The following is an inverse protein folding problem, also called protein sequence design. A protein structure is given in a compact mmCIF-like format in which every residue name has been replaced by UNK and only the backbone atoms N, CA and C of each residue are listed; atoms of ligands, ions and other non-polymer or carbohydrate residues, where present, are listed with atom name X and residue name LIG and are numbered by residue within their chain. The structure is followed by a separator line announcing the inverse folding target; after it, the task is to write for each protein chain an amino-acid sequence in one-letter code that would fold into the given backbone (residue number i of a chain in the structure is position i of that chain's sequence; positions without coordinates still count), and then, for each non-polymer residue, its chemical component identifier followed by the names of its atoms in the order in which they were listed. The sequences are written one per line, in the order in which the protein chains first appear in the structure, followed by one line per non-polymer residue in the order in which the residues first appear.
data_IF_939688141313
#
_entry.id   IF_939688141313
#
_cell.length_a   1.000
_cell.length_b   1.000
_cell.length_c   1.000
_cell.angle_alpha   90.00
_cell.angle_beta   90.00
_cell.angle_gamma   90.00
#
_symmetry.space_group_name_H-M   'P 1'
#
loop_
_entity.id
_entity.type
_entity.pdbx_description
1 polymer ?
#
# COMPACT_ATOMS: atom_id res chain seq x y z
N UNK A 1 -45.21 32.65 30.13
CA UNK A 1 -44.50 32.38 31.92
C UNK A 1 -42.85 31.87 31.97
N UNK A 2 -43.10 32.70 32.41
CA UNK A 2 -41.02 33.15 33.35
C UNK A 2 -41.15 31.82 34.18
N UNK A 3 -40.12 31.03 34.31
CA UNK A 3 -38.91 31.26 35.81
C UNK A 3 -37.75 30.67 35.09
N UNK A 4 -36.24 30.64 34.88
CA UNK A 4 -35.07 31.45 35.42
C UNK A 4 -35.42 31.59 37.22
N UNK A 5 -34.46 30.32 37.66
CA UNK A 5 -34.12 29.59 38.93
C UNK A 5 -32.69 29.45 38.55
N UNK A 6 -31.73 29.79 38.34
CA UNK A 6 -30.48 30.68 39.26
C UNK A 6 -29.56 29.76 39.54
N UNK A 7 -28.62 29.26 39.42
CA UNK A 7 -27.19 29.67 40.42
C UNK A 7 -26.86 28.31 41.33
N UNK A 8 -25.89 27.56 40.75
CA UNK A 8 -24.47 27.21 42.10
C UNK A 8 -23.16 26.73 41.20
N UNK A 9 -22.63 28.09 41.33
CA UNK A 9 -21.04 27.76 41.60
C UNK A 9 -20.56 26.09 41.72
N UNK A 10 -19.17 26.32 41.29
CA UNK A 10 -17.67 25.72 41.51
C UNK A 10 -17.24 24.25 41.24
N UNK A 11 -16.60 23.98 40.02
CA UNK A 11 -15.71 23.37 40.70
C UNK A 11 -14.91 23.87 39.35
N UNK A 12 -13.59 23.95 39.68
CA UNK A 12 -12.32 24.33 38.88
C UNK A 12 -11.48 22.84 38.58
N UNK A 13 -12.10 22.42 37.57
CA UNK A 13 -11.07 21.45 37.38
C UNK A 13 -10.34 21.45 35.93
N UNK A 14 -9.27 22.20 36.10
CA UNK A 14 -8.18 22.53 35.16
C UNK A 14 -7.96 21.20 34.46
N UNK A 15 -8.20 20.87 33.47
CA UNK A 15 -7.96 19.80 32.81
C UNK A 15 -6.70 20.58 31.74
N UNK A 16 -5.12 19.93 32.90
CA UNK A 16 -3.85 20.03 31.96
C UNK A 16 -4.14 19.30 30.62
N UNK A 17 -4.11 19.84 29.20
CA UNK A 17 -4.08 18.80 28.36
C UNK A 17 -2.86 18.81 27.86
N UNK A 18 -2.23 17.94 28.54
CA UNK A 18 -0.75 17.13 28.12
C UNK A 18 -0.99 17.22 26.21
N UNK A 19 -0.78 18.28 25.54
CA UNK A 19 -0.39 17.97 24.52
C UNK A 19 1.11 17.49 24.71
N UNK A 20 0.57 16.25 24.15
CA UNK A 20 1.86 15.18 23.87
C UNK A 20 2.52 16.06 22.85
N UNK A 21 3.69 16.91 22.42
CA UNK A 21 4.06 17.37 21.70
C UNK A 21 4.57 16.31 21.21
N UNK A 22 4.08 15.27 20.09
CA UNK A 22 4.77 14.41 18.85
C UNK A 22 5.54 15.52 18.38
N UNK A 23 6.82 14.86 18.21
CA UNK A 23 8.06 15.84 17.78
C UNK A 23 7.33 15.49 16.19
N UNK A 24 6.61 16.09 15.44
CA UNK A 24 6.75 16.43 14.07
C UNK A 24 7.99 17.33 14.08
N UNK A 25 8.74 16.14 13.42
CA UNK A 25 9.92 16.47 12.22
C UNK A 25 9.65 18.24 11.69
N UNK A 26 9.80 19.25 11.85
CA UNK A 26 9.35 20.55 10.98
C UNK A 26 10.46 20.33 9.70
N UNK A 27 9.76 20.03 8.66
CA UNK A 27 10.42 19.39 7.58
C UNK A 27 10.36 20.92 7.03
N UNK A 28 12.12 21.47 7.25
CA UNK A 28 13.23 22.55 6.81
C UNK A 28 13.30 22.80 5.74
N UNK A 29 13.30 21.62 4.61
CA UNK A 29 13.49 22.20 3.12
C UNK A 29 12.94 23.06 2.31
N UNK A 30 13.21 23.40 1.40
CA UNK A 30 12.59 24.91 0.41
C UNK A 30 10.87 24.31 0.00
N UNK A 31 9.96 25.39 0.13
CA UNK A 31 9.24 25.22 -0.58
C UNK A 31 9.09 24.93 -1.94
N UNK A 32 8.80 24.18 -2.84
CA UNK A 32 9.00 24.54 -4.14
C UNK A 32 7.24 24.86 -4.81
N UNK A 33 6.26 24.02 -4.58
CA UNK A 33 5.01 25.06 -4.17
C UNK A 33 4.18 25.00 -3.20
N UNK A 34 2.71 26.02 -2.99
CA UNK A 34 1.80 26.23 -2.07
C UNK A 34 0.53 25.81 -2.69
N UNK A 35 -0.35 25.15 -2.05
CA UNK A 35 -1.31 24.95 -2.76
C UNK A 35 -2.55 25.03 -1.68
N UNK A 36 -2.72 26.06 -1.36
CA UNK A 36 -4.30 26.37 -0.47
C UNK A 36 -4.12 26.60 0.93
N UNK A 37 -2.29 26.77 0.85
CA UNK A 37 -1.81 26.75 2.44
C UNK A 37 -1.06 25.14 2.65
N UNK A 38 -1.18 24.43 1.66
CA UNK A 38 -0.16 23.30 1.74
C UNK A 38 0.54 23.39 0.85
N UNK A 39 2.24 23.31 1.31
CA UNK A 39 3.47 23.60 0.83
C UNK A 39 3.87 21.67 0.43
N UNK A 40 3.79 21.64 -0.94
CA UNK A 40 5.03 20.74 -1.76
C UNK A 40 6.52 21.35 -1.12
N UNK A 41 7.26 20.44 -0.15
CA UNK A 41 8.51 20.52 0.24
C UNK A 41 9.65 19.64 -1.02
N UNK A 42 10.72 20.14 -1.24
CA UNK A 42 12.00 19.61 -1.82
C UNK A 42 11.88 18.04 -1.78
N UNK A 43 12.07 17.94 0.04
CA UNK A 43 11.79 16.48 0.51
C UNK A 43 10.83 15.48 0.22
N UNK A 44 9.50 15.92 0.47
CA UNK A 44 8.30 15.50 -0.13
C UNK A 44 8.31 14.94 -1.24
N UNK A 45 8.61 16.22 -2.33
CA UNK A 45 9.04 15.52 -3.92
C UNK A 45 9.69 14.91 -4.51
N UNK A 46 10.86 15.00 -3.54
CA UNK A 46 12.03 13.85 -3.85
C UNK A 46 11.42 12.73 -3.21
N UNK A 47 10.66 12.45 -1.96
CA UNK A 47 10.16 11.11 -2.22
C UNK A 47 9.48 10.79 -2.87
N UNK A 48 8.42 11.33 -3.64
CA UNK A 48 7.46 10.92 -4.31
C UNK A 48 7.98 10.76 -5.69
N UNK A 49 8.90 11.38 -6.11
CA UNK A 49 9.66 10.71 -7.40
C UNK A 49 10.47 9.11 -6.93
N UNK A 50 11.52 9.08 -5.75
CA UNK A 50 11.77 7.99 -5.63
C UNK A 50 10.80 6.66 -5.72
N UNK A 51 9.45 7.11 -4.70
CA UNK A 51 8.38 6.19 -4.70
C UNK A 51 8.18 5.45 -6.15
N UNK A 52 7.75 6.83 -7.15
CA UNK A 52 7.03 6.41 -8.98
C UNK A 52 8.55 5.94 -9.98
N UNK A 53 9.93 6.14 -9.22
CA UNK A 53 10.42 5.70 -10.06
C UNK A 53 10.83 3.81 -9.41
N UNK A 54 11.06 3.65 -8.25
CA UNK A 54 11.58 2.79 -8.25
C UNK A 54 12.80 2.15 -8.13
N UNK A 55 13.62 3.18 -9.29
CA UNK A 55 15.15 2.81 -9.10
C UNK A 55 15.75 4.17 -8.35
N UNK A 56 16.40 4.25 -7.35
CA UNK A 56 16.88 4.65 -6.83
C UNK A 56 18.18 5.94 -7.65
N UNK A 57 19.21 5.27 -8.30
CA UNK A 57 20.11 5.81 -9.70
C UNK A 57 19.03 7.01 -10.52
N UNK A 58 18.24 6.23 -10.88
CA UNK A 58 17.43 7.02 -11.72
C UNK A 58 16.42 8.56 -11.12
N UNK A 59 15.88 8.01 -10.08
CA UNK A 59 15.35 8.80 -9.38
C UNK A 59 16.14 10.12 -8.64
N UNK A 60 17.67 9.56 -8.38
CA UNK A 60 18.55 10.48 -7.92
C UNK A 60 18.90 11.64 -9.17
N UNK A 61 18.86 10.91 -10.44
CA UNK A 61 19.52 11.35 -11.47
C UNK A 61 18.54 12.60 -12.15
N UNK A 62 17.21 12.39 -11.97
CA UNK A 62 15.90 13.21 -12.57
C UNK A 62 15.86 14.35 -11.41
N UNK A 63 16.12 14.12 -10.31
CA UNK A 63 16.00 14.85 -8.80
C UNK A 63 17.42 16.27 -9.09
N UNK A 64 18.36 15.70 -9.65
CA UNK A 64 19.76 16.40 -9.28
C UNK A 64 20.63 16.70 -10.57
N UNK A 65 20.27 16.08 -11.73
CA UNK A 65 20.85 16.39 -12.97
C UNK A 65 20.11 17.60 -13.72
N UNK A 66 20.88 18.75 -14.25
CA UNK A 66 20.90 19.60 -15.12
C UNK A 66 20.02 19.04 -16.76
N UNK A 67 20.65 18.04 -16.93
CA UNK A 67 20.07 17.75 -18.20
C UNK A 67 18.49 17.14 -18.04
N UNK A 68 18.08 16.77 -16.68
CA UNK A 68 16.62 16.35 -16.28
C UNK A 68 16.15 17.75 -15.96
N UNK A 69 16.26 18.72 -15.92
CA UNK A 69 15.29 19.87 -15.41
C UNK A 69 13.95 20.06 -15.96
N UNK A 70 13.71 19.53 -17.31
CA UNK A 70 12.59 20.07 -17.95
C UNK A 70 11.46 18.76 -17.13
N UNK A 71 12.11 17.81 -17.41
CA UNK A 71 11.28 16.39 -17.01
C UNK A 71 10.90 16.24 -15.34
N UNK A 72 11.80 16.84 -14.32
CA UNK A 72 11.75 17.19 -13.06
C UNK A 72 10.28 17.87 -12.64
N UNK A 73 10.77 19.58 -13.66
CA UNK A 73 9.58 20.45 -13.32
C UNK A 73 8.11 19.87 -14.26
N UNK A 74 8.23 19.65 -14.78
CA UNK A 74 7.25 18.55 -15.65
C UNK A 74 6.27 17.71 -14.61
N UNK A 75 7.14 16.99 -13.99
CA UNK A 75 6.57 16.18 -12.50
C UNK A 75 6.43 16.75 -11.36
N UNK A 76 7.25 18.21 -10.99
CA UNK A 76 6.30 18.50 -9.81
C UNK A 76 4.74 19.38 -10.38
N UNK A 77 4.72 20.27 -11.76
CA UNK A 77 3.56 20.45 -12.20
C UNK A 77 2.66 19.68 -12.11
N UNK A 78 2.84 18.24 -12.39
CA UNK A 78 2.21 17.17 -12.41
C UNK A 78 1.35 17.07 -10.66
N UNK A 79 1.98 16.96 -10.24
CA UNK A 79 1.76 16.29 -8.83
C UNK A 79 0.97 17.52 -7.90
N UNK A 80 1.55 19.34 -8.49
CA UNK A 80 0.87 20.33 -8.25
C UNK A 80 -0.85 20.05 -8.60
N UNK A 81 -1.29 20.08 -9.97
CA UNK A 81 -2.03 19.48 -10.40
C UNK A 81 -3.14 18.70 -9.73
N UNK A 82 -2.61 17.45 -9.42
CA UNK A 82 -3.08 16.49 -8.81
C UNK A 82 -3.32 17.09 -7.12
N UNK A 83 -2.60 17.84 -6.78
CA UNK A 83 -3.13 18.50 -5.12
C UNK A 83 -4.04 19.33 -5.82
N UNK A 84 -4.00 20.07 -6.77
CA UNK A 84 -5.42 21.64 -6.92
C UNK A 84 -6.68 20.40 -6.67
N UNK A 85 -6.57 19.34 -7.75
CA UNK A 85 -8.17 18.56 -8.02
C UNK A 85 -8.28 18.06 -6.75
N UNK A 86 -7.31 17.84 -6.11
CA UNK A 86 -8.18 16.92 -4.58
C UNK A 86 -8.22 17.89 -3.56
N UNK A 87 -7.47 19.59 -3.48
CA UNK A 87 -8.61 20.37 -2.84
C UNK A 87 -9.39 21.04 -3.51
N UNK A 88 -9.97 21.11 -4.67
CA UNK A 88 -11.25 21.43 -5.48
C UNK A 88 -11.84 20.51 -5.08
N UNK A 89 -12.35 19.17 -5.03
CA UNK A 89 -12.78 18.12 -4.81
C UNK A 89 -13.24 18.27 -3.23
N UNK A 90 -12.56 18.40 -2.25
CA UNK A 90 -12.53 18.86 -0.97
C UNK A 90 -13.56 20.26 -0.53
N UNK A 91 -13.34 21.26 -1.60
CA UNK A 91 -14.49 21.90 -1.31
C UNK A 91 -15.68 21.47 -2.00
N UNK A 92 -15.72 20.96 -2.92
CA UNK A 92 -16.77 20.70 -3.11
C UNK A 92 -18.00 19.75 -2.28
N UNK A 93 -17.17 19.14 -1.40
CA UNK A 93 -17.64 18.19 -0.44
C UNK A 93 -17.66 16.78 -1.22
N UNK A 94 -16.58 16.14 -1.88
CA UNK A 94 -16.52 15.07 -2.53
C UNK A 94 -16.27 14.11 -1.42
N UNK A 95 -15.76 15.00 -0.53
CA UNK A 95 -15.21 13.50 0.80
C UNK A 95 -16.28 13.15 1.22
N UNK A 96 -17.71 13.70 1.25
CA UNK A 96 -18.86 13.43 1.81
C UNK A 96 -19.64 12.78 0.96
N UNK A 97 -19.32 13.14 -0.47
CA UNK A 97 -20.23 12.22 -1.38
C UNK A 97 -20.52 10.79 -1.53
N UNK A 98 -21.49 9.93 -1.96
CA UNK A 98 -21.44 8.51 -1.65
C UNK A 98 -20.58 7.91 -2.14
N UNK A 99 -20.58 8.15 -3.56
CA UNK A 99 -20.40 7.80 -4.70
C UNK A 99 -18.19 7.98 -4.68
N UNK A 100 -17.88 9.37 -4.20
CA UNK A 100 -16.48 9.43 -4.48
C UNK A 100 -16.44 9.01 -2.71
N UNK A 101 -16.73 8.36 -1.96
CA UNK A 101 -16.38 7.56 -0.74
C UNK A 101 -15.72 6.25 -1.03
N UNK A 102 -16.70 5.80 -2.03
CA UNK A 102 -16.99 4.57 -2.26
C UNK A 102 -15.66 3.93 -3.83
N UNK A 103 -15.69 4.58 -4.49
CA UNK A 103 -14.27 4.50 -5.13
C UNK A 103 -13.12 5.17 -3.98
N UNK A 104 -12.82 5.97 -3.57
CA UNK A 104 -11.90 5.94 -2.98
C UNK A 104 -11.55 5.04 -2.12
N UNK A 105 -12.29 4.38 -1.21
CA UNK A 105 -12.48 3.35 -0.29
C UNK A 105 -12.03 1.77 -1.35
N UNK A 106 -12.61 1.98 -2.26
CA UNK A 106 -12.36 0.77 -3.43
C UNK A 106 -10.78 0.74 -4.12
N UNK A 107 -10.22 2.50 -4.30
CA UNK A 107 -9.28 2.56 -4.67
C UNK A 107 -7.81 2.25 -3.85
N UNK A 108 -8.14 2.46 -2.39
CA UNK A 108 -7.42 2.29 -1.05
C UNK A 108 -7.18 0.74 -0.79
N UNK A 109 -8.23 0.04 -0.94
CA UNK A 109 -8.12 -1.22 -0.81
C UNK A 109 -7.47 -1.97 -1.88
N UNK A 110 -7.61 -1.57 -3.01
CA UNK A 110 -6.57 -1.95 -4.01
C UNK A 110 -5.18 -1.48 -4.08
N UNK A 111 -4.89 -0.37 -3.59
CA UNK A 111 -3.79 0.77 -3.36
C UNK A 111 -3.01 -0.72 -2.17
N UNK A 112 -3.08 -0.92 -1.09
CA UNK A 112 -2.85 -1.94 0.01
C UNK A 112 -2.64 -3.09 -0.36
N UNK A 113 -3.95 -3.33 -0.37
CA UNK A 113 -3.55 -5.11 -1.59
C UNK A 113 -2.24 -5.33 -1.93
N UNK A 114 -2.11 -4.26 -3.38
CA UNK A 114 -0.86 -4.35 -4.31
C UNK A 114 0.15 -4.20 -3.22
N UNK A 115 0.48 -2.76 -2.62
CA UNK A 115 2.07 -2.91 -1.40
C UNK A 115 1.89 -4.04 -0.46
N UNK A 116 1.06 -4.35 -0.17
CA UNK A 116 1.19 -5.74 0.97
C UNK A 116 1.94 -6.87 0.28
N UNK A 117 1.16 -7.20 -1.19
CA UNK A 117 1.53 -8.37 -2.02
C UNK A 117 3.00 -7.68 -2.29
N UNK A 118 3.78 -6.74 -2.49
CA UNK A 118 4.85 -6.67 -2.78
C UNK A 118 5.70 -6.70 -1.29
N UNK A 119 5.38 -6.10 -0.14
CA UNK A 119 5.84 -6.48 0.75
C UNK A 119 6.51 -7.97 1.24
N UNK A 120 5.10 -8.50 0.99
CA UNK A 120 5.63 -9.99 0.76
C UNK A 120 6.12 -10.85 -0.23
N UNK A 121 6.58 -10.78 -1.25
CA UNK A 121 7.39 -10.89 -2.57
C UNK A 121 8.91 -10.49 -2.95
N UNK A 122 9.13 -9.40 -2.06
CA UNK A 122 9.93 -7.98 -2.45
C UNK A 122 11.48 -8.58 -1.82
N UNK A 123 11.50 -9.38 -0.83
CA UNK A 123 12.57 -10.28 -0.66
C UNK A 123 13.25 -12.25 -0.66
N UNK A 124 12.23 -12.05 -1.60
CA UNK A 124 11.77 -13.53 -1.82
C UNK A 124 13.25 -14.29 -3.16
N UNK A 125 14.46 -14.34 -3.16
CA UNK A 125 14.90 -14.76 -4.09
C UNK A 125 15.75 -16.47 -4.01
N UNK A 126 14.85 -17.40 -4.97
CA UNK A 126 14.89 -18.66 -4.35
C UNK A 126 16.70 -18.91 -4.17
N UNK A 127 16.97 -19.17 -2.90
CA UNK A 127 18.59 -20.25 -2.90
C UNK A 127 18.29 -21.99 -3.49
N UNK A 128 19.68 -22.28 -4.35
CA UNK A 128 19.44 -23.30 -4.78
C UNK A 128 18.86 -24.83 -4.08
N UNK A 129 18.85 -24.92 -2.14
CA UNK A 129 17.93 -25.38 -1.69
C UNK A 129 16.37 -25.56 -1.68
N UNK A 130 15.74 -24.26 -1.78
CA UNK A 130 14.67 -23.66 -1.81
C UNK A 130 14.32 -24.33 -3.20
N UNK A 131 15.04 -24.22 -4.49
CA UNK A 131 15.08 -24.92 -5.95
C UNK A 131 14.71 -26.09 -5.43
N UNK A 132 15.73 -27.08 -5.35
CA UNK A 132 15.62 -28.34 -4.94
C UNK A 132 14.31 -28.84 -4.11
N UNK A 133 14.31 -28.12 -3.27
CA UNK A 133 13.00 -29.12 -2.39
C UNK A 133 11.73 -28.42 -3.12
N UNK A 134 11.87 -27.74 -3.96
CA UNK A 134 10.40 -27.63 -4.59
C UNK A 134 10.28 -28.09 -5.73
N UNK A 135 11.68 -28.69 -6.49
CA UNK A 135 11.44 -29.92 -7.78
C UNK A 135 11.21 -31.11 -6.93
N UNK A 136 11.66 -31.33 -6.01
CA UNK A 136 11.50 -32.70 -5.32
C UNK A 136 9.66 -32.74 -5.05
N UNK A 137 9.06 -31.87 -4.20
CA UNK A 137 7.68 -31.53 -3.86
C UNK A 137 7.06 -31.75 -5.51
N UNK A 138 7.01 -31.01 -6.65
CA UNK A 138 6.27 -31.23 -7.97
C UNK A 138 6.92 -32.84 -8.51
N UNK A 139 7.81 -33.22 -8.81
CA UNK A 139 8.13 -34.68 -8.42
C UNK A 139 7.47 -35.97 -8.10
N UNK A 140 7.31 -35.37 -6.85
CA UNK A 140 6.35 -36.20 -6.06
C UNK A 140 4.76 -35.89 -6.26
N UNK A 141 4.15 -34.69 -6.58
CA UNK A 141 3.33 -35.22 -6.82
C UNK A 141 2.64 -35.81 -8.10
N UNK A 142 3.93 -35.37 -9.48
CA UNK A 142 3.67 -36.15 -10.61
C UNK A 142 3.67 -37.54 -10.51
N UNK A 143 4.46 -37.56 -9.59
CA UNK A 143 4.45 -39.53 -8.87
C UNK A 143 3.21 -39.98 -8.62
N UNK A 144 2.94 -39.04 -7.77
CA UNK A 144 1.57 -39.68 -6.82
C UNK A 144 0.30 -39.21 -8.22
N UNK A 145 0.29 -38.92 -9.23
CA UNK A 145 -0.78 -38.61 -10.10
C UNK A 145 -0.85 -39.55 -11.14
N UNK A 146 0.62 -40.25 -11.02
CA UNK A 146 0.57 -41.80 -12.22
C UNK A 146 1.87 -40.68 -13.32
N UNK A 147 2.20 -39.52 -13.14
CA UNK A 147 2.72 -39.17 -14.60
C UNK A 147 4.52 -38.79 -14.74
N UNK A 148 4.92 -39.48 -13.72
CA UNK A 148 6.55 -40.08 -13.72
C UNK A 148 6.89 -40.06 -14.36
N UNK A 149 6.69 -40.55 -15.50
CA UNK A 149 7.40 -40.82 -16.82
C UNK A 149 7.67 -40.30 -18.07
N UNK A 150 8.78 -39.49 -18.18
CA UNK A 150 8.93 -38.44 -18.97
C UNK A 150 9.15 -37.44 -18.34
N UNK A 151 9.17 -37.38 -16.93
CA UNK A 151 9.32 -36.31 -15.76
C UNK A 151 10.69 -35.79 -16.04
N UNK A 152 11.02 -34.04 -15.76
CA UNK A 152 12.26 -34.22 -16.28
C UNK A 152 12.86 -33.87 -15.30
N UNK A 153 14.47 -34.14 -14.97
CA UNK A 153 15.41 -34.26 -14.14
C UNK A 153 15.58 -32.87 -13.46
N UNK A 154 16.13 -32.60 -12.26
CA UNK A 154 16.54 -31.64 -11.63
C UNK A 154 17.69 -30.75 -12.26
N UNK A 155 18.32 -31.01 -13.40
CA UNK A 155 18.95 -30.16 -14.28
C UNK A 155 18.65 -29.88 -15.51
N UNK A 156 17.42 -30.64 -15.52
CA UNK A 156 16.73 -29.97 -17.02
C UNK A 156 15.69 -29.29 -16.99
N UNK A 157 15.07 -29.36 -15.08
CA UNK A 157 14.15 -28.20 -14.71
C UNK A 157 15.03 -26.65 -14.77
N UNK A 158 16.21 -27.03 -13.78
CA UNK A 158 16.34 -25.95 -13.59
C UNK A 158 16.56 -24.57 -14.39
N UNK A 159 16.36 -24.26 -15.38
CA UNK A 159 16.36 -22.98 -15.78
C UNK A 159 14.82 -22.83 -15.84
N UNK A 160 14.09 -23.42 -15.29
CA UNK A 160 12.35 -23.09 -15.14
C UNK A 160 12.18 -22.97 -14.09
N UNK A 161 12.52 -23.75 -12.75
CA UNK A 161 12.74 -23.63 -11.90
C UNK A 161 12.32 -22.12 -10.72
N UNK A 162 13.16 -21.43 -11.29
CA UNK A 162 13.22 -20.05 -10.24
C UNK A 162 11.63 -19.36 -10.23
N UNK A 163 11.25 -19.47 -11.94
CA UNK A 163 10.16 -18.86 -12.54
C UNK A 163 8.74 -19.71 -11.59
N UNK A 164 8.64 -20.86 -11.80
CA UNK A 164 7.72 -21.81 -11.76
C UNK A 164 7.53 -22.32 -9.75
N UNK A 165 8.58 -21.69 -9.12
CA UNK A 165 8.96 -21.61 -7.47
C UNK A 165 8.54 -20.46 -7.37
N UNK A 166 8.81 -19.18 -8.00
CA UNK A 166 8.30 -17.58 -7.78
C UNK A 166 6.73 -17.86 -8.08
N UNK A 167 6.14 -18.09 -8.93
CA UNK A 167 4.65 -18.06 -8.98
C UNK A 167 4.12 -19.05 -7.58
N UNK A 168 4.59 -20.13 -7.59
CA UNK A 168 3.89 -20.83 -6.24
C UNK A 168 3.91 -19.92 -4.74
N UNK A 169 5.23 -19.39 -5.15
CA UNK A 169 4.99 -18.47 -3.22
C UNK A 169 4.14 -17.14 -4.02
N UNK A 170 3.79 -16.78 -4.95
CA UNK A 170 2.88 -15.23 -5.27
C UNK A 170 1.69 -15.89 -5.05
N UNK A 171 1.18 -17.14 -4.89
CA UNK A 171 -0.06 -17.84 -4.80
C UNK A 171 0.18 -18.21 -2.71
N UNK A 172 0.66 -18.53 -2.12
CA UNK A 172 0.85 -18.55 -0.89
C UNK A 172 1.20 -17.97 -0.11
N UNK A 173 1.68 -16.00 -0.79
CA UNK A 173 1.53 -15.00 0.15
C UNK A 173 0.44 -14.48 -0.11
N UNK A 174 -0.58 -15.03 -1.20
CA UNK A 174 -1.74 -14.13 -1.70
C UNK A 174 -2.78 -14.58 -0.63
N UNK A 175 -2.51 -16.00 -0.22
CA UNK A 175 -3.73 -16.91 0.70
C UNK A 175 -3.35 -16.81 2.06
N UNK A 176 -1.94 -16.44 2.62
CA UNK A 176 -0.82 -16.36 3.98
C UNK A 176 -1.76 -14.52 4.17
N UNK A 177 -1.45 -14.08 3.22
CA UNK A 177 -1.51 -12.32 3.75
C UNK A 177 -3.58 -12.20 3.86
N UNK A 178 -3.92 -12.95 3.22
CA UNK A 178 -5.76 -12.86 3.55
C UNK A 178 -6.35 -13.49 4.65
N UNK A 179 -5.57 -14.53 4.81
CA UNK A 179 -5.76 -15.08 6.23
C UNK A 179 -5.16 -14.27 7.30
N UNK A 180 -4.25 -13.75 7.35
CA UNK A 180 -3.51 -12.67 8.35
C UNK A 180 -3.90 -11.55 8.44
N UNK A 181 -4.59 -11.49 7.90
CA UNK A 181 -5.87 -10.18 7.65
C UNK A 181 -6.80 -10.16 7.78
N UNK A 182 -7.71 -11.48 7.68
CA UNK A 182 -8.77 -11.88 8.67
C UNK A 182 -8.13 -12.35 9.60
N UNK A 183 -7.21 -12.95 10.66
CA UNK A 183 -7.23 -13.21 11.85
C UNK A 183 -6.61 -11.82 12.59
N UNK A 184 -6.49 -10.19 12.15
CA UNK A 184 -6.38 -9.17 12.68
C UNK A 184 -7.56 -8.62 12.44
N UNK A 185 -8.32 -8.62 11.49
CA UNK A 185 -9.33 -7.89 10.96
C UNK A 185 -10.95 -8.91 11.33
N UNK A 186 -11.58 -8.71 12.32
CA UNK A 186 -12.90 -8.91 12.88
C UNK A 186 -13.49 -8.67 11.55
N UNK A 187 -13.85 -9.62 10.52
CA UNK A 187 -15.67 -9.18 9.48
C UNK A 187 -16.57 -9.87 9.92
N UNK A 188 -18.06 -10.04 10.10
CA UNK A 188 -19.05 -10.83 10.28
C UNK A 188 -19.89 -10.43 8.34
N UNK A 189 -20.75 -11.68 8.12
CA UNK A 189 -21.46 -11.02 6.66
C UNK A 189 -22.80 -12.18 7.72
N UNK A 190 -23.53 -11.35 7.46
CA UNK A 190 -24.87 -11.61 7.36
C UNK A 190 -25.73 -13.23 7.09
N UNK A 191 -25.50 -14.43 7.34
CA UNK A 191 -25.91 -15.75 7.11
C UNK A 191 -26.67 -15.48 5.91
N UNK A 192 -27.41 -14.32 5.92
CA UNK A 192 -28.74 -14.70 4.38
C UNK A 192 -28.29 -13.92 3.08
N UNK A 193 -26.83 -13.66 3.04
CA UNK A 193 -25.91 -13.34 2.56
C UNK A 193 -24.93 -14.03 2.17
N UNK A 194 -24.56 -15.04 3.02
CA UNK A 194 -23.45 -16.20 2.08
C UNK A 194 -23.37 -16.77 1.46
N UNK A 195 -22.58 -16.83 0.38
CA UNK A 195 -22.81 -17.51 -0.71
C UNK A 195 -23.01 -18.89 -0.42
N UNK A 196 -23.75 -19.92 -0.84
CA UNK A 196 -23.78 -21.02 -0.38
C UNK A 196 -22.02 -21.76 -0.86
N UNK A 197 -22.09 -22.35 0.21
CA UNK A 197 -20.79 -22.85 0.35
C UNK A 197 -20.35 -23.60 -1.68
N UNK A 198 -19.09 -23.31 -1.35
CA UNK A 198 -18.63 -23.59 -3.14
C UNK A 198 -18.04 -22.65 -3.68
N UNK A 199 -18.28 -21.51 -3.28
CA UNK A 199 -17.92 -20.23 -4.12
C UNK A 199 -17.32 -19.10 -3.47
N UNK A 200 -15.90 -19.52 -3.08
CA UNK A 200 -14.93 -18.68 -2.72
C UNK A 200 -13.35 -18.59 -3.52
#
# INVERSE_FOLDING_TARGET
MDMRFARMMGMCGLVVVALGCSKVSKDTSKVLANIDGEKITEKGFGESVRTLVGDEAKAVEILTSPAMKEQRNRLLAEFVDQKVMTKYGDKQGLDKDPKARLLVEAAKSNAYGQILMEKAISKIEPTEAQLKAFYDKVAASAKAAGQDQGFPTYEQAKPQLPSAWKREQLKDASQNLMKDAKAQVKSTIDPAWRAADGQQ
#
